data_IF_196517909382
#
_entry.id   IF_196517909382
#
_cell.length_a   1.000
_cell.length_b   1.000
_cell.length_c   1.000
_cell.angle_alpha   90.00
_cell.angle_beta   90.00
_cell.angle_gamma   90.00
#
_symmetry.space_group_name_H-M   'P 1'
#
loop_
_entity.id
_entity.type
_entity.pdbx_description
1 polymer ?
#
# COMPACT_ATOMS: atom_id res chain seq x y z
N UNK A 1 -11.02 -9.79 -16.26
CA UNK A 1 -11.56 -8.28 -16.33
C UNK A 1 -10.24 -7.52 -15.40
N UNK A 2 -10.44 -6.64 -16.47
CA UNK A 2 -9.54 -5.50 -15.71
C UNK A 2 -10.64 -4.54 -14.94
N UNK A 3 -9.86 -4.49 -13.54
CA UNK A 3 -10.21 -4.04 -12.22
C UNK A 3 -10.69 -2.17 -12.82
N UNK A 4 -11.85 -2.28 -11.66
CA UNK A 4 -12.63 -1.05 -12.74
C UNK A 4 -11.62 0.21 -12.73
N UNK A 5 -11.17 1.28 -13.76
CA UNK A 5 -10.58 2.60 -13.04
C UNK A 5 -10.74 3.39 -11.93
N UNK A 6 -9.58 3.66 -11.58
CA UNK A 6 -9.85 4.53 -9.85
C UNK A 6 -8.24 4.62 -9.24
N UNK A 7 -7.85 5.38 -8.23
CA UNK A 7 -7.32 5.36 -7.63
C UNK A 7 -7.44 4.89 -5.98
N UNK A 8 -6.24 4.09 -5.45
CA UNK A 8 -6.51 3.67 -4.49
C UNK A 8 -5.27 2.96 -3.73
N UNK A 9 -5.10 3.37 -2.26
CA UNK A 9 -4.31 2.67 -1.38
C UNK A 9 -4.36 1.75 -0.39
N UNK A 10 -3.75 0.57 -0.65
CA UNK A 10 -3.73 -0.76 -0.11
C UNK A 10 -2.44 -0.33 0.89
N UNK A 11 -3.15 -0.67 2.23
CA UNK A 11 -2.13 -0.31 3.37
C UNK A 11 -2.25 -1.72 3.96
N UNK A 12 -1.13 -2.49 4.12
CA UNK A 12 -0.49 -3.60 5.52
C UNK A 12 0.14 -3.26 6.88
N UNK A 13 -0.89 -3.12 7.43
CA UNK A 13 -0.09 -3.62 8.67
C UNK A 13 -0.33 -3.80 10.12
N UNK A 14 0.17 -4.52 11.10
CA UNK A 14 0.26 -5.71 11.63
C UNK A 14 -0.65 -6.80 11.12
N UNK A 15 -0.29 -7.55 10.34
CA UNK A 15 -0.78 -8.33 9.20
C UNK A 15 -2.43 -8.44 8.90
N UNK A 16 -2.90 -7.07 8.69
CA UNK A 16 -4.17 -6.46 8.44
C UNK A 16 -3.82 -5.42 6.87
N UNK A 17 -4.61 -6.12 5.85
CA UNK A 17 -4.89 -5.17 4.67
C UNK A 17 -6.06 -4.74 5.03
N UNK A 18 -5.86 -3.11 4.12
CA UNK A 18 -6.84 -2.30 4.43
C UNK A 18 -6.78 -1.75 3.28
N UNK A 19 -8.24 -1.30 2.09
CA UNK A 19 -8.21 -0.36 1.00
C UNK A 19 -8.52 1.34 1.55
N UNK A 20 -8.31 2.03 0.72
CA UNK A 20 -8.76 3.08 0.96
C UNK A 20 -9.04 3.79 -0.69
N UNK A 21 -10.20 3.50 -1.12
CA UNK A 21 -10.43 4.52 -2.39
C UNK A 21 -10.19 6.12 -2.13
N UNK A 22 -8.99 6.47 -3.07
CA UNK A 22 -8.57 7.96 -2.59
C UNK A 22 -9.60 8.81 -3.49
N UNK A 23 -10.58 8.29 -4.46
CA UNK A 23 -11.41 9.65 -5.34
C UNK A 23 -12.22 9.65 -4.58
N UNK A 24 -12.38 9.11 -3.38
CA UNK A 24 -14.22 9.61 -2.16
C UNK A 24 -13.33 10.97 -2.23
N UNK A 25 -12.14 11.39 -1.55
CA UNK A 25 -11.95 12.99 -1.47
C UNK A 25 -10.77 13.34 -2.03
N UNK A 26 -10.45 14.80 -2.31
CA UNK A 26 -9.24 15.33 -2.40
C UNK A 26 -7.72 15.34 -1.86
N UNK A 27 -8.08 14.87 -0.65
CA UNK A 27 -6.95 15.21 0.74
C UNK A 27 -7.13 13.69 1.70
N UNK A 28 -6.19 13.08 1.97
CA UNK A 28 -6.04 11.99 2.69
C UNK A 28 -4.83 12.47 3.86
N UNK A 29 -5.47 12.47 4.62
CA UNK A 29 -4.34 13.09 6.07
C UNK A 29 -3.99 11.52 6.52
N UNK A 30 -2.58 11.59 6.47
CA UNK A 30 -1.89 9.60 6.85
C UNK A 30 -1.26 10.23 8.05
N UNK A 31 -1.06 8.88 9.21
CA UNK A 31 -0.79 9.35 10.46
C UNK A 31 -1.34 8.37 11.84
N UNK A 32 -0.44 8.15 12.92
CA UNK A 32 -1.08 7.89 13.99
C UNK A 32 -2.13 8.72 14.73
N UNK A 33 -3.58 8.09 14.75
CA UNK A 33 -4.58 8.56 15.79
C UNK A 33 -3.83 9.16 16.98
N UNK A 34 -4.43 10.07 17.56
CA UNK A 34 -4.18 10.64 19.04
C UNK A 34 -5.47 11.16 19.17
N UNK A 35 -6.01 11.67 20.61
CA UNK A 35 -7.09 12.71 21.25
C UNK A 35 -7.27 13.91 20.30
N UNK A 36 -6.01 14.56 20.35
CA UNK A 36 -6.17 15.74 19.37
C UNK A 36 -5.74 15.56 17.81
N UNK A 37 -5.63 14.28 16.95
CA UNK A 37 -5.45 14.58 16.02
C UNK A 37 -5.97 12.69 15.17
N UNK A 38 -6.97 13.00 14.11
CA UNK A 38 -7.81 12.47 13.31
C UNK A 38 -7.55 12.08 12.16
N UNK A 39 -6.12 11.14 11.76
CA UNK A 39 -6.05 11.23 10.07
C UNK A 39 -7.29 10.35 9.47
N UNK A 40 -6.88 10.71 8.17
CA UNK A 40 -7.77 9.69 7.20
C UNK A 40 -7.69 7.93 7.29
N UNK A 41 -5.93 8.17 6.52
CA UNK A 41 -5.56 7.19 6.63
C UNK A 41 -5.13 6.69 8.34
N UNK A 42 -5.18 6.18 8.95
CA UNK A 42 -5.03 5.96 10.18
C UNK A 42 -4.02 4.39 10.47
N UNK A 43 -2.62 5.17 10.86
CA UNK A 43 -2.01 4.18 10.92
C UNK A 43 -1.40 4.13 12.70
N UNK A 44 -1.83 2.53 13.13
CA UNK A 44 -1.45 2.62 14.42
C UNK A 44 -0.08 2.14 15.22
N UNK A 45 0.74 2.07 14.44
CA UNK A 45 2.12 1.93 15.05
C UNK A 45 3.10 3.11 15.64
N UNK A 46 3.69 2.75 16.67
CA UNK A 46 4.02 3.86 17.42
C UNK A 46 5.53 4.54 16.68
N UNK A 47 5.92 3.72 15.50
CA UNK A 47 6.72 4.67 14.90
C UNK A 47 6.60 5.72 13.56
N UNK A 48 4.78 5.91 13.75
CA UNK A 48 4.74 6.66 12.43
C UNK A 48 4.25 7.67 13.53
N UNK A 49 4.62 9.03 13.28
CA UNK A 49 4.30 10.59 13.16
C UNK A 49 2.74 10.98 13.63
N UNK A 50 1.92 11.56 14.26
CA UNK A 50 0.83 11.92 13.94
C UNK A 50 0.45 12.53 12.68
N UNK A 51 1.08 13.60 12.41
CA UNK A 51 1.01 13.76 10.99
C UNK A 51 2.24 13.50 10.23
N UNK A 52 2.25 12.43 9.57
CA UNK A 52 3.07 11.55 9.00
C UNK A 52 3.08 12.31 7.41
N UNK A 53 2.43 12.36 6.97
CA UNK A 53 2.34 13.20 5.70
C UNK A 53 0.85 13.15 4.78
N UNK A 54 0.58 13.07 3.57
CA UNK A 54 -0.83 13.51 3.05
C UNK A 54 -0.60 12.97 1.56
N UNK A 55 -1.86 12.50 1.05
CA UNK A 55 -2.39 12.09 -0.67
C UNK A 55 -3.26 13.82 -0.60
N UNK A 56 -2.68 14.04 -1.94
CA UNK A 56 -3.53 14.69 -2.05
C UNK A 56 -3.66 14.84 -3.53
N UNK A 57 -5.24 14.91 -4.37
CA UNK A 57 -5.33 15.11 -5.75
C UNK A 57 -4.91 16.64 -5.90
N UNK A 58 -4.16 17.22 -7.46
CA UNK A 58 -4.33 18.55 -7.73
C UNK A 58 -4.80 18.20 -9.21
N UNK A 59 -5.71 18.30 -9.68
CA UNK A 59 -5.72 18.34 -11.27
C UNK A 59 -5.75 17.13 -11.47
N UNK A 60 -6.05 16.50 -10.91
CA UNK A 60 -6.69 14.81 -11.76
C UNK A 60 -5.28 13.85 -11.11
N UNK A 61 -4.25 14.03 -10.60
CA UNK A 61 -2.73 13.50 -10.32
C UNK A 61 -2.93 13.56 -8.85
N UNK A 62 -2.26 12.73 -8.71
CA UNK A 62 -2.31 12.03 -7.39
C UNK A 62 -0.71 12.38 -6.75
N UNK A 63 -0.56 13.21 -5.50
CA UNK A 63 0.43 13.41 -5.29
C UNK A 63 1.23 13.10 -3.57
N UNK A 64 2.05 12.57 -3.06
CA UNK A 64 2.03 12.55 -1.92
C UNK A 64 3.04 13.55 -1.65
N UNK A 65 2.71 14.16 -0.02
CA UNK A 65 3.45 15.10 0.30
C UNK A 65 4.28 14.45 2.12
N UNK A 66 5.71 14.15 2.10
CA UNK A 66 5.97 13.80 3.65
C UNK A 66 5.93 15.41 4.23
N UNK A 67 5.51 14.96 5.73
CA UNK A 67 5.71 15.43 6.80
C UNK A 67 6.92 15.75 7.45
N UNK A 68 7.79 14.89 6.95
CA UNK A 68 9.10 14.80 7.84
C UNK A 68 8.81 14.27 9.11
N UNK A 69 8.15 12.92 9.29
CA UNK A 69 7.97 12.02 11.02
C UNK A 69 9.30 11.46 10.85
N UNK A 70 8.75 11.56 12.11
CA UNK A 70 10.62 11.51 13.16
C UNK A 70 11.08 10.11 12.60
N UNK A 71 10.63 9.09 11.97
CA UNK A 71 11.39 8.04 11.96
C UNK A 71 11.49 7.70 10.33
N UNK A 72 10.58 8.73 9.44
CA UNK A 72 11.24 8.52 7.98
C UNK A 72 9.74 7.84 7.32
N UNK A 73 10.33 8.17 5.89
CA UNK A 73 9.13 7.21 4.95
C UNK A 73 10.11 7.18 3.61
N UNK A 74 10.01 5.92 3.33
CA UNK A 74 10.79 5.30 2.28
C UNK A 74 9.45 4.76 1.11
N UNK A 75 10.30 5.29 -0.06
CA UNK A 75 9.49 5.46 -1.42
C UNK A 75 9.62 4.61 -2.35
N UNK A 76 9.75 3.79 -2.76
CA UNK A 76 10.25 2.61 -3.94
C UNK A 76 11.79 2.72 -3.23
N UNK A 77 12.11 2.12 -2.43
CA UNK A 77 13.80 1.53 -1.38
C UNK A 77 14.56 3.10 -1.43
N UNK A 78 13.89 4.19 -1.59
CA UNK A 78 14.63 5.28 -1.17
C UNK A 78 14.15 6.16 -0.21
N UNK A 79 14.74 6.56 0.99
CA UNK A 79 14.40 7.36 1.86
C UNK A 79 13.85 8.95 0.83
N UNK A 80 12.83 9.01 1.55
CA UNK A 80 12.46 10.54 1.43
C UNK A 80 13.27 11.79 2.00
N UNK A 81 13.98 12.27 1.81
CA UNK A 81 14.90 13.31 2.71
C UNK A 81 14.17 15.29 1.86
N UNK A 82 14.72 15.58 2.84
CA UNK A 82 14.59 17.62 2.40
C UNK A 82 15.54 17.50 1.05
N UNK A 83 15.73 18.78 0.76
CA UNK A 83 16.32 19.07 -0.86
C UNK A 83 17.25 20.22 -0.06
N UNK A 84 18.07 20.25 -0.44
CA UNK A 84 19.14 21.70 0.03
C UNK A 84 18.44 22.50 0.09
N UNK A 85 16.97 22.63 -0.14
CA UNK A 85 16.08 24.43 0.24
C UNK A 85 15.80 23.61 1.80
N UNK A 86 15.91 22.61 2.30
CA UNK A 86 15.35 22.00 3.10
C UNK A 86 13.61 21.57 3.14
N UNK A 87 13.09 21.98 1.80
CA UNK A 87 11.69 21.90 1.79
C UNK A 87 11.53 20.14 0.82
N UNK A 88 10.70 19.27 1.06
CA UNK A 88 10.20 18.40 0.43
C UNK A 88 9.05 18.86 -0.61
N UNK A 89 10.12 18.45 -1.62
CA UNK A 89 8.76 18.12 -3.12
C UNK A 89 7.73 17.15 -3.09
N UNK A 90 6.50 17.73 -3.53
CA UNK A 90 5.14 16.49 -3.79
C UNK A 90 5.94 15.99 -4.60
N UNK A 91 5.49 14.50 -4.26
CA UNK A 91 6.00 13.28 -5.23
C UNK A 91 4.57 12.82 -6.08
N UNK A 92 4.79 12.76 -7.30
CA UNK A 92 3.53 12.22 -8.40
C UNK A 92 3.44 10.58 -8.08
N UNK A 93 2.35 10.28 -7.73
CA UNK A 93 2.15 8.86 -8.01
C UNK A 93 1.94 8.16 -9.19
N UNK A 94 1.86 6.72 -9.10
CA UNK A 94 2.28 6.13 -10.24
C UNK A 94 1.84 5.06 -9.79
N UNK A 95 1.23 4.13 -10.84
CA UNK A 95 0.41 2.84 -10.61
C UNK A 95 1.75 1.65 -10.18
N UNK A 96 1.71 0.86 -8.60
CA UNK A 96 2.38 0.12 -8.12
C UNK A 96 3.45 0.75 -6.91
N UNK A 97 3.14 2.29 -7.16
CA UNK A 97 4.30 2.96 -6.28
C UNK A 97 4.06 1.99 -4.42
N UNK A 98 5.27 2.10 -3.83
CA UNK A 98 5.26 1.65 -2.69
C UNK A 98 5.89 2.61 -1.75
N UNK A 99 5.20 2.89 -0.62
CA UNK A 99 5.56 3.30 0.27
C UNK A 99 5.88 2.43 2.11
N UNK A 100 6.88 2.61 2.52
CA UNK A 100 7.49 1.74 4.04
C UNK A 100 7.22 3.44 4.86
N UNK A 101 6.13 3.03 5.90
CA UNK A 101 5.64 4.30 6.94
C UNK A 101 7.03 3.84 8.37
N UNK A 102 7.56 5.12 8.59
CA UNK A 102 7.83 4.63 10.24
C UNK A 102 8.86 4.24 10.50
N UNK A 103 10.04 3.48 9.36
CA UNK A 103 11.06 3.08 9.34
C UNK A 103 11.62 2.66 7.66
N UNK A 104 13.28 2.27 8.03
CA UNK A 104 13.89 1.67 6.77
C UNK A 104 13.29 0.13 6.24
N UNK A 105 13.44 -0.66 6.98
CA UNK A 105 13.03 -1.70 7.12
C UNK A 105 11.83 -2.50 6.77
N UNK A 106 11.05 -2.55 4.93
CA UNK A 106 10.10 -3.60 5.45
C UNK A 106 9.98 -5.26 6.58
N UNK A 107 10.71 -4.58 7.83
CA UNK A 107 10.96 -6.18 8.49
C UNK A 107 9.36 -6.73 8.77
N UNK A 108 8.62 -7.85 8.52
CA UNK A 108 7.57 -8.21 8.75
C UNK A 108 7.19 -8.19 10.65
N UNK A 109 7.50 -7.32 10.69
CA UNK A 109 6.34 -7.41 12.32
C UNK A 109 5.51 -6.05 12.56
N UNK A 110 4.69 -5.58 13.98
CA UNK A 110 3.86 -5.13 14.44
C UNK A 110 4.03 -3.27 13.71
N UNK A 111 5.08 -3.40 13.44
CA UNK A 111 5.83 -2.25 13.72
C UNK A 111 5.71 -1.33 12.45
N UNK A 112 5.62 -2.67 11.04
CA UNK A 112 6.18 -2.31 10.05
C UNK A 112 4.63 -1.85 9.15
N UNK A 113 4.82 -1.21 8.54
CA UNK A 113 3.54 -0.86 8.00
C UNK A 113 4.13 0.08 6.08
N UNK A 114 3.39 -1.01 5.54
CA UNK A 114 3.51 -0.88 3.80
C UNK A 114 2.43 -0.75 3.28
N UNK A 115 2.88 0.30 2.08
CA UNK A 115 1.35 0.86 1.02
C UNK A 115 1.73 1.24 -0.17
N UNK A 116 0.58 0.28 -1.20
CA UNK A 116 1.12 0.67 -2.03
C UNK A 116 -0.20 1.82 -2.99
N UNK A 117 0.23 2.63 -4.01
CA UNK A 117 -0.94 3.23 -4.84
C UNK A 117 -0.87 2.41 -5.66
N UNK A 118 -1.94 1.91 -6.42
CA UNK A 118 -2.60 1.42 -7.40
C UNK A 118 -4.17 2.37 -8.04
N UNK A 119 -3.85 2.42 -9.57
CA UNK A 119 -4.77 2.32 -10.30
C UNK A 119 -5.70 1.79 -10.55
N UNK A 120 -6.26 1.33 -9.26
CA UNK A 120 -7.16 0.17 -9.60
C UNK A 120 -8.36 1.11 -8.07
N UNK A 121 -9.66 0.47 -8.87
CA UNK A 121 -10.54 0.59 -7.76
C UNK A 121 -11.08 -1.02 -7.02
N UNK A 122 -10.83 -0.77 -5.91
CA UNK A 122 -11.34 -2.35 -5.55
C UNK A 122 -12.78 -1.85 -4.75
N UNK A 123 -13.92 -3.00 -5.27
CA UNK A 123 -15.31 -2.84 -4.96
C UNK A 123 -15.78 -4.37 -4.46
N UNK A 124 -16.89 -4.59 -4.17
CA UNK A 124 -17.57 -5.45 -3.30
C UNK A 124 -17.15 -6.96 -3.75
N UNK A 125 -16.76 -6.49 -5.11
CA UNK A 125 -16.55 -7.95 -5.70
C UNK A 125 -14.88 -8.33 -5.65
N UNK A 126 -14.20 -7.61 -4.95
CA UNK A 126 -12.88 -7.86 -4.90
C UNK A 126 -12.39 -8.50 -3.56
N UNK A 127 -12.31 -9.92 -3.14
CA UNK A 127 -11.75 -10.44 -1.71
C UNK A 127 -10.87 -10.15 -1.39
N UNK A 128 -10.25 -10.34 -0.55
CA UNK A 128 -8.73 -9.98 0.17
C UNK A 128 -8.79 -10.99 1.35
N UNK A 129 -7.66 -11.55 1.22
CA UNK A 129 -7.44 -12.68 1.95
C UNK A 129 -5.60 -12.85 2.63
N UNK A 130 -5.39 -12.81 3.66
CA UNK A 130 -3.99 -13.35 3.79
C UNK A 130 -3.81 -14.70 4.66
N UNK A 131 -2.88 -15.44 3.80
CA UNK A 131 -2.53 -16.60 4.17
C UNK A 131 -0.87 -17.05 4.36
N UNK A 132 -0.68 -18.07 5.05
CA UNK A 132 0.48 -18.32 5.90
C UNK A 132 1.09 -19.14 4.40
N UNK A 133 2.57 -19.03 4.61
CA UNK A 133 2.93 -19.65 3.66
C UNK A 133 2.78 -20.39 2.16
N UNK A 134 2.04 -19.31 2.04
CA UNK A 134 1.84 -19.55 0.37
C UNK A 134 2.45 -18.80 -0.21
N UNK A 135 3.78 -19.68 -1.05
CA UNK A 135 4.36 -19.61 -2.57
C UNK A 135 4.54 -19.41 -3.64
N UNK A 136 2.90 -20.05 -3.43
CA UNK A 136 2.06 -20.54 -5.17
C UNK A 136 0.88 -19.29 -5.06
N UNK A 137 0.79 -18.80 -6.39
CA UNK A 137 -0.66 -18.21 -6.51
C UNK A 137 -0.82 -18.78 -7.46
N UNK A 138 -1.89 -19.26 -7.91
CA UNK A 138 -3.03 -19.81 -9.08
C UNK A 138 -4.04 -18.77 -9.64
N UNK A 139 -3.91 -18.00 -10.59
CA UNK A 139 -4.97 -17.51 -10.92
C UNK A 139 -6.28 -18.47 -12.14
N UNK A 140 -7.48 -18.74 -11.90
CA UNK A 140 -7.98 -19.45 -13.39
C UNK A 140 -8.17 -18.43 -14.19
N UNK A 141 -8.28 -18.82 -15.15
CA UNK A 141 -9.03 -18.49 -16.77
C UNK A 141 -7.66 -17.45 -17.25
N UNK A 142 -6.87 -18.31 -17.98
CA UNK A 142 -5.89 -17.81 -18.80
C UNK A 142 -5.21 -17.21 -17.49
N UNK A 143 -4.97 -16.94 -16.71
CA UNK A 143 -3.74 -16.28 -16.12
C UNK A 143 -2.76 -17.69 -15.87
N UNK A 144 -1.71 -16.75 -15.86
CA UNK A 144 -0.21 -18.08 -15.33
C UNK A 144 -0.48 -18.36 -13.57
N UNK A 145 0.09 -19.07 -13.65
CA UNK A 145 0.55 -19.50 -11.87
C UNK A 145 2.23 -18.91 -11.89
N UNK A 146 2.04 -18.27 -10.80
CA UNK A 146 3.49 -17.76 -10.55
C UNK A 146 4.48 -18.19 -9.58
N UNK A 147 5.45 -18.78 -9.17
CA UNK A 147 5.75 -19.40 -7.92
C UNK A 147 7.25 -18.48 -7.55
N UNK A 148 7.17 -18.21 -6.11
CA UNK A 148 8.05 -17.71 -6.04
C UNK A 148 8.81 -18.77 -5.10
N UNK A 149 10.05 -18.76 -5.00
CA UNK A 149 10.07 -20.33 -3.93
C UNK A 149 11.55 -19.11 -3.06
N UNK A 150 11.49 -17.55 -2.61
CA UNK A 150 12.06 -16.93 -1.54
C UNK A 150 10.83 -15.93 -1.46
N UNK A 151 10.58 -15.89 -0.22
CA UNK A 151 9.61 -14.71 0.05
C UNK A 151 10.23 -13.09 0.21
N UNK A 152 10.36 -12.52 -0.99
CA UNK A 152 11.24 -10.94 -1.27
C UNK A 152 10.38 -9.81 -0.55
N UNK A 153 10.61 -9.02 0.17
CA UNK A 153 10.12 -8.36 1.36
C UNK A 153 9.01 -7.64 0.29
N UNK A 154 7.57 -7.19 0.32
CA UNK A 154 6.42 -6.63 -0.49
C UNK A 154 6.58 -6.88 -1.78
N UNK A 155 6.95 -7.95 -2.03
CA UNK A 155 6.54 -8.62 -3.75
C UNK A 155 5.47 -8.42 -4.07
N UNK A 156 5.14 -7.58 -5.19
CA UNK A 156 3.79 -7.27 -5.65
C UNK A 156 4.03 -8.33 -7.11
N UNK A 157 2.70 -9.00 -7.14
CA UNK A 157 2.12 -9.24 -9.02
C UNK A 157 1.07 -9.06 -9.06
N UNK A 158 0.79 -8.62 -10.14
CA UNK A 158 -0.41 -7.93 -10.32
C UNK A 158 -0.54 -9.04 -11.91
N UNK A 159 -2.27 -9.40 -11.61
CA UNK A 159 -2.82 -10.10 -12.70
C UNK A 159 -4.36 -8.93 -13.35
N UNK A 160 -5.08 -9.35 -14.21
CA UNK A 160 -6.10 -8.38 -14.42
C UNK A 160 -7.37 -9.08 -13.39
N UNK A 161 -7.21 -10.08 -13.00
CA UNK A 161 -7.97 -10.63 -11.93
C UNK A 161 -7.42 -10.55 -10.41
N UNK A 162 -6.23 -9.87 -10.25
CA UNK A 162 -5.94 -10.17 -8.59
C UNK A 162 -4.64 -9.20 -8.49
N UNK A 163 -4.21 -9.05 -7.49
CA UNK A 163 -3.16 -8.63 -7.08
C UNK A 163 -2.71 -9.60 -5.27
N UNK A 164 -1.24 -9.93 -5.82
CA UNK A 164 -0.48 -10.99 -4.48
C UNK A 164 0.23 -10.18 -4.43
N UNK A 165 0.21 -9.83 -2.38
CA UNK A 165 1.69 -9.39 -1.97
C UNK A 165 1.67 -10.13 -1.40
N UNK A 166 3.41 -10.46 -1.65
CA UNK A 166 4.12 -11.40 -0.28
C UNK A 166 5.32 -10.56 0.67
N UNK A 167 4.50 -11.33 1.78
CA UNK A 167 5.34 -10.21 2.60
C UNK A 167 6.24 -11.70 3.62
N UNK A 168 7.24 -11.97 3.30
CA UNK A 168 8.14 -13.21 4.04
C UNK A 168 7.17 -14.51 3.93
N UNK A 169 6.42 -15.12 5.03
CA UNK A 169 5.65 -16.48 5.23
C UNK A 169 3.99 -15.84 5.01
N UNK A 170 3.97 -14.43 4.98
CA UNK A 170 2.62 -14.24 4.80
C UNK A 170 1.89 -13.49 3.22
N UNK A 171 1.00 -14.28 2.87
CA UNK A 171 0.48 -13.88 1.24
C UNK A 171 -0.52 -12.67 1.19
N UNK A 172 -0.88 -11.86 0.65
CA UNK A 172 -1.76 -11.16 0.91
C UNK A 172 -2.19 -11.29 -0.63
N UNK A 173 -3.73 -11.23 -0.68
CA UNK A 173 -4.22 -11.46 -1.86
C UNK A 173 -5.62 -10.44 -1.96
N UNK A 174 -5.83 -9.76 -3.15
CA UNK A 174 -7.34 -8.73 -3.22
C UNK A 174 -7.45 -9.42 -4.76
N UNK A 175 -8.16 -9.94 -5.05
CA UNK A 175 -9.03 -10.65 -6.27
C UNK A 175 -10.41 -10.78 -6.24
N UNK A 176 -11.18 -11.15 -7.74
CA UNK A 176 -11.79 -10.71 -8.18
C UNK A 176 -12.40 -12.45 -7.50
N UNK A 177 -13.74 -12.71 -6.70
CA UNK A 177 -14.04 -14.03 -6.34
C UNK A 177 -14.67 -15.58 -7.44
N UNK A 178 -14.79 -14.99 -8.46
CA UNK A 178 -15.13 -14.94 -9.45
C UNK A 178 -14.30 -15.92 -10.24
N UNK A 179 -13.04 -15.66 -10.66
CA UNK A 179 -11.78 -16.07 -11.10
C UNK A 179 -10.34 -16.32 -10.40
N UNK A 180 -10.47 -16.09 -8.85
CA UNK A 180 -9.44 -16.62 -7.71
C UNK A 180 -10.12 -18.31 -7.37
N UNK A 181 -9.33 -19.23 -7.67
CA UNK A 181 -9.66 -20.24 -7.31
C UNK A 181 -9.43 -20.55 -5.44
N UNK A 182 -10.23 -19.85 -5.22
CA UNK A 182 -10.57 -19.68 -3.56
C UNK A 182 -11.63 -19.91 -3.07
#
# INVERSE_FOLDING_TARGET
>A
MLGKKGNSLVVIENGQLTTYDLDDRLTWKVGRPSKDNIPDIKLHSTTVSRKHGLFQNMNGYWFYVDKLGKNGTVYNGKHITPGISGRLKPITMKDGDIFIFGGDEPVINNKTIWAMFSERKFDERWRIEATKGLNRLSFTDGCQSTVYNEPVKGTVVEKDDGIAIYMGDVTYLIGNIAVMGV
#
